data_IF_548785957702
#
_entry.id   IF_548785957702
#
_cell.length_a   1.000
_cell.length_b   1.000
_cell.length_c   1.000
_cell.angle_alpha   90.00
_cell.angle_beta   90.00
_cell.angle_gamma   90.00
#
_symmetry.space_group_name_H-M   'P 1'
#
loop_
_entity.id
_entity.type
_entity.pdbx_description
1 polymer ?
#
# COMPACT_ATOMS: atom_id res chain seq x y z
N UNK A 1 -16.38 5.53 12.22
CA UNK A 1 -15.28 5.14 12.64
C UNK A 1 -14.18 5.70 12.04
N UNK A 2 -13.15 6.06 13.03
CA UNK A 2 -11.98 7.06 12.68
C UNK A 2 -11.17 6.19 12.30
N UNK A 3 -10.36 6.34 10.86
CA UNK A 3 -9.02 6.24 10.15
C UNK A 3 -7.93 6.06 11.04
N UNK A 4 -7.57 7.31 12.07
CA UNK A 4 -6.45 7.88 12.78
C UNK A 4 -6.50 6.80 14.27
N UNK A 5 -5.22 6.71 14.74
CA UNK A 5 -4.87 5.84 16.07
C UNK A 5 -4.05 6.82 16.95
N UNK A 6 -3.19 7.61 15.71
CA UNK A 6 -2.22 8.28 16.81
C UNK A 6 -1.13 7.32 17.08
N UNK A 7 -1.38 6.20 16.90
CA UNK A 7 -0.03 5.47 17.47
C UNK A 7 1.46 5.63 17.02
N UNK A 8 1.30 6.20 15.82
CA UNK A 8 2.59 6.39 15.29
C UNK A 8 3.19 7.69 15.10
N UNK A 9 2.58 8.44 16.24
CA UNK A 9 3.21 10.33 15.89
C UNK A 9 4.50 9.63 16.75
N UNK A 10 5.21 8.84 17.72
CA UNK A 10 6.50 8.41 18.15
C UNK A 10 7.29 8.11 16.80
N UNK A 11 7.00 8.19 15.99
CA UNK A 11 7.89 7.59 14.82
C UNK A 11 8.26 6.00 14.28
N UNK A 12 6.95 5.46 15.39
CA UNK A 12 6.64 3.91 15.72
C UNK A 12 5.89 3.66 14.36
N UNK A 13 6.01 2.28 13.66
CA UNK A 13 4.79 1.17 13.38
C UNK A 13 4.53 0.17 13.30
N UNK A 14 3.30 -0.69 13.30
CA UNK A 14 3.11 -1.93 13.84
C UNK A 14 2.82 -2.89 12.67
N UNK A 15 3.55 -4.17 12.68
CA UNK A 15 3.36 -4.71 11.71
C UNK A 15 2.82 -6.14 11.80
N UNK A 16 2.32 -6.61 10.88
CA UNK A 16 0.85 -7.95 11.25
C UNK A 16 1.83 -8.33 12.23
N UNK A 17 1.29 -9.24 12.94
CA UNK A 17 1.58 -10.03 14.38
C UNK A 17 2.12 -8.87 15.65
N UNK A 18 1.99 -7.58 15.55
CA UNK A 18 1.82 -6.66 16.62
C UNK A 18 3.56 -6.10 16.42
N UNK A 19 4.50 -6.82 16.22
CA UNK A 19 5.50 -6.57 16.23
C UNK A 19 5.91 -5.06 15.84
N UNK A 20 6.63 -3.65 16.77
CA UNK A 20 6.67 -2.55 16.61
C UNK A 20 8.34 -2.04 16.10
N UNK A 21 8.44 -1.53 15.03
CA UNK A 21 9.36 -0.61 14.38
C UNK A 21 9.43 0.75 13.98
N UNK A 22 10.50 0.89 13.45
CA UNK A 22 10.69 2.43 13.38
C UNK A 22 10.06 2.65 11.84
N UNK A 23 9.45 4.03 11.68
CA UNK A 23 8.63 3.99 10.48
C UNK A 23 9.96 4.26 9.39
N UNK A 24 10.91 4.11 9.39
CA UNK A 24 12.42 4.83 8.28
C UNK A 24 12.96 3.31 8.24
N UNK A 25 11.87 2.04 9.01
CA UNK A 25 12.66 0.53 8.95
C UNK A 25 12.33 -0.20 7.50
N UNK A 26 13.52 -0.31 6.73
CA UNK A 26 13.37 -0.94 5.27
C UNK A 26 12.56 -1.92 5.35
N UNK A 27 11.76 -2.38 6.29
CA UNK A 27 10.85 -3.33 6.15
C UNK A 27 9.62 -2.20 5.54
N UNK A 28 9.34 -1.39 6.22
CA UNK A 28 7.88 -0.24 6.24
C UNK A 28 8.19 0.31 4.94
N UNK A 29 9.52 0.25 4.33
CA UNK A 29 9.78 1.38 3.03
C UNK A 29 8.95 0.33 1.71
N UNK A 30 10.14 -0.96 2.20
CA UNK A 30 9.37 -1.60 1.10
C UNK A 30 8.08 -1.93 0.79
N UNK A 31 7.32 -1.78 1.97
CA UNK A 31 5.39 -1.62 2.11
C UNK A 31 5.11 -0.94 1.78
N UNK A 32 5.74 0.10 1.79
CA UNK A 32 5.17 1.32 1.77
C UNK A 32 5.48 1.63 0.03
N UNK A 33 6.62 1.62 -0.94
CA UNK A 33 6.77 1.39 -2.57
C UNK A 33 5.88 0.51 -2.82
N UNK A 34 5.17 -0.43 -1.96
CA UNK A 34 4.20 -1.53 -3.36
C UNK A 34 2.93 -1.37 -3.33
N UNK A 35 2.84 -0.32 -1.96
CA UNK A 35 1.14 0.47 -1.81
C UNK A 35 1.31 1.58 -2.53
N UNK A 36 2.15 2.11 -2.99
CA UNK A 36 2.42 3.50 -3.86
C UNK A 36 2.32 2.48 -5.44
N UNK A 37 2.66 1.80 -5.61
CA UNK A 37 2.46 1.31 -6.88
C UNK A 37 1.65 0.54 -7.00
N UNK A 38 0.71 -0.09 -6.06
CA UNK A 38 -0.93 -0.52 -6.25
C UNK A 38 -1.61 0.70 -6.43
N UNK A 39 -1.09 1.88 -6.27
CA UNK A 39 -2.00 3.17 -6.46
C UNK A 39 -2.17 3.73 -7.50
N UNK A 40 -0.62 3.90 -8.23
CA UNK A 40 -0.51 3.83 -9.73
C UNK A 40 -0.86 3.01 -10.73
N UNK A 41 -1.21 1.45 -10.61
CA UNK A 41 -2.08 0.59 -11.11
C UNK A 41 -3.57 1.10 -10.83
N UNK A 42 -3.98 1.35 -9.99
CA UNK A 42 -5.30 1.88 -9.81
C UNK A 42 -5.73 2.89 -11.00
N UNK A 43 -4.35 4.29 -11.00
CA UNK A 43 -4.52 4.94 -11.75
C UNK A 43 -4.58 4.50 -13.19
N UNK A 44 -3.74 3.71 -13.32
CA UNK A 44 -3.59 3.26 -15.06
C UNK A 44 -5.02 2.29 -15.56
N UNK A 45 -5.32 1.41 -14.19
CA UNK A 45 -7.27 0.84 -14.69
C UNK A 45 -7.86 1.68 -15.12
N UNK A 46 -7.87 2.31 -14.27
CA UNK A 46 -9.00 4.03 -14.81
C UNK A 46 -8.96 4.40 -16.34
N UNK A 47 -7.70 4.26 -16.60
CA UNK A 47 -7.17 5.16 -18.13
C UNK A 47 -7.37 4.42 -19.23
N UNK A 48 -7.24 2.95 -18.80
CA UNK A 48 -7.44 1.61 -20.12
C UNK A 48 -9.00 1.33 -20.30
N UNK A 49 -8.88 1.50 -21.84
CA UNK A 49 -10.11 1.08 -22.59
C UNK A 49 -10.48 -0.33 -22.85
N UNK A 50 -9.33 -1.40 -22.80
CA UNK A 50 -9.48 -2.81 -23.26
C UNK A 50 -9.77 -3.49 -21.56
N UNK A 51 -11.05 -4.24 -22.33
CA UNK A 51 -11.00 -5.42 -20.79
C UNK A 51 -10.54 -6.35 -20.87
N UNK A 52 -9.91 -6.79 -21.35
CA UNK A 52 -8.12 -7.84 -21.22
C UNK A 52 -7.24 -7.19 -20.33
N UNK A 53 -6.93 -5.87 -20.71
CA UNK A 53 -5.82 -5.51 -20.26
C UNK A 53 -6.23 -4.77 -18.63
N UNK A 54 -7.29 -3.87 -18.18
CA UNK A 54 -8.33 -4.11 -17.01
C UNK A 54 -8.14 -5.29 -16.09
N UNK A 55 -8.70 -6.73 -17.00
CA UNK A 55 -8.37 -7.68 -15.95
C UNK A 55 -6.94 -8.44 -15.82
N UNK A 56 -6.13 -8.09 -16.25
CA UNK A 56 -4.60 -8.37 -16.48
C UNK A 56 -3.98 -7.27 -15.11
N UNK A 57 -4.61 -5.80 -14.86
CA UNK A 57 -4.02 -5.10 -13.97
C UNK A 57 -5.15 -5.91 -12.69
N UNK A 58 -6.04 -5.82 -12.87
CA UNK A 58 -6.68 -6.57 -11.63
C UNK A 58 -6.29 -7.76 -11.14
N UNK A 59 -5.65 -8.27 -11.97
CA UNK A 59 -5.17 -9.44 -11.28
C UNK A 59 -4.01 -9.24 -10.15
N UNK A 60 -3.33 -8.08 -10.65
CA UNK A 60 -1.70 -7.59 -9.84
C UNK A 60 -1.91 -6.88 -8.76
N UNK A 61 -3.40 -6.59 -9.28
CA UNK A 61 -3.50 -5.41 -8.17
C UNK A 61 -3.64 -5.81 -6.61
N UNK A 62 -3.27 -5.75 -5.31
CA UNK A 62 -2.88 -6.19 -4.18
C UNK A 62 -4.44 -5.75 -3.22
#
# INVERSE_FOLDING_TARGET
MKVYTKNGDKGMTSLIGGKKIEKDDIRVEAYGTIDELNSYIGLCYHYLKEDSDKEALRKIQV
#
